data_IF_496763700921
#
_entry.id   IF_496763700921
#
_cell.length_a   1.000
_cell.length_b   1.000
_cell.length_c   1.000
_cell.angle_alpha   90.00
_cell.angle_beta   90.00
_cell.angle_gamma   90.00
#
_symmetry.space_group_name_H-M   'P 1'
#
loop_
_entity.id
_entity.type
_entity.pdbx_description
1 polymer ?
#
# COMPACT_ATOMS: atom_id res chain seq x y z
N UNK A 1 8.81 -4.63 -31.20
CA UNK A 1 7.08 -4.97 -31.25
C UNK A 1 6.99 -3.47 -31.08
N UNK A 2 6.18 -2.69 -31.15
CA UNK A 2 6.00 -1.67 -31.48
C UNK A 2 5.38 -1.38 -30.12
N UNK A 3 5.72 -0.50 -29.12
CA UNK A 3 4.73 -0.28 -27.91
C UNK A 3 4.11 0.90 -28.25
N UNK A 4 2.81 0.87 -28.66
CA UNK A 4 1.92 1.71 -28.46
C UNK A 4 1.53 2.61 -27.03
N UNK A 5 2.04 3.80 -27.20
CA UNK A 5 2.06 4.34 -26.17
C UNK A 5 0.82 5.29 -26.08
N UNK A 6 -0.34 4.60 -25.15
CA UNK A 6 -1.38 5.35 -25.18
C UNK A 6 -0.93 6.26 -24.01
N UNK A 7 -1.09 7.63 -24.33
CA UNK A 7 -1.07 9.01 -23.48
C UNK A 7 -2.53 8.76 -22.95
N UNK A 8 -2.60 8.84 -21.74
CA UNK A 8 -4.34 8.92 -20.55
C UNK A 8 -5.17 9.71 -21.29
N UNK A 9 -5.98 8.89 -22.08
CA UNK A 9 -7.41 9.73 -22.68
C UNK A 9 -8.54 9.12 -21.41
N UNK A 10 -8.76 10.25 -20.50
CA UNK A 10 -10.07 10.00 -19.75
C UNK A 10 -11.34 9.75 -20.68
N UNK A 11 -11.56 8.71 -21.08
CA UNK A 11 -13.41 8.60 -21.50
C UNK A 11 -14.29 8.85 -20.36
N UNK A 12 -14.69 9.60 -20.65
CA UNK A 12 -16.19 9.83 -19.78
C UNK A 12 -17.16 9.27 -20.58
N UNK A 13 -17.62 7.73 -19.98
CA UNK A 13 -18.66 7.58 -20.90
C UNK A 13 -20.06 7.72 -20.09
N UNK A 14 -20.66 8.94 -20.51
CA UNK A 14 -22.25 9.23 -19.90
C UNK A 14 -23.46 8.17 -20.18
N UNK A 15 -23.00 7.31 -20.14
CA UNK A 15 -24.42 6.27 -19.62
C UNK A 15 -25.33 6.86 -18.16
N UNK A 16 -26.24 7.17 -18.51
CA UNK A 16 -27.46 7.41 -17.33
C UNK A 16 -27.36 6.53 -16.24
N UNK A 17 -27.42 7.07 -14.92
CA UNK A 17 -27.26 6.38 -13.92
C UNK A 17 -25.75 5.42 -13.32
N UNK A 18 -25.07 5.90 -13.63
CA UNK A 18 -23.88 5.08 -13.47
C UNK A 18 -22.72 6.38 -13.37
N UNK A 19 -21.83 6.34 -11.62
CA UNK A 19 -21.45 7.13 -11.47
C UNK A 19 -20.10 6.85 -12.89
N UNK A 20 -19.32 8.25 -13.04
CA UNK A 20 -17.72 8.24 -13.41
C UNK A 20 -17.04 7.58 -13.29
N UNK A 21 -16.49 6.39 -13.82
CA UNK A 21 -15.47 5.46 -13.69
C UNK A 21 -14.48 6.41 -14.74
N UNK A 22 -13.35 6.29 -13.87
CA UNK A 22 -12.03 6.79 -14.75
C UNK A 22 -11.13 5.46 -15.50
N UNK A 23 -10.99 5.46 -16.84
CA UNK A 23 -10.17 4.19 -16.82
C UNK A 23 -8.58 4.77 -17.56
N UNK A 24 -7.67 3.87 -17.59
CA UNK A 24 -6.36 4.31 -17.56
C UNK A 24 -5.59 3.17 -17.45
N UNK A 25 -4.32 3.33 -17.85
CA UNK A 25 -3.23 2.03 -18.05
C UNK A 25 -2.07 2.58 -17.23
N UNK A 26 -2.05 2.40 -15.74
CA UNK A 26 -0.84 2.74 -15.15
C UNK A 26 0.49 2.25 -15.84
N UNK A 27 1.45 2.78 -14.92
CA UNK A 27 3.05 2.63 -15.50
C UNK A 27 3.59 1.08 -14.60
N UNK A 28 3.36 1.27 -13.55
CA UNK A 28 3.54 0.37 -12.98
C UNK A 28 2.65 -1.05 -12.45
N UNK A 29 1.39 -1.23 -13.33
CA UNK A 29 0.93 -2.35 -13.74
C UNK A 29 0.91 -2.99 -14.93
N UNK A 30 2.16 -4.25 -15.02
CA UNK A 30 1.97 -4.59 -16.41
C UNK A 30 0.79 -5.40 -17.20
N UNK A 31 0.11 -4.43 -18.13
CA UNK A 31 -0.96 -4.79 -18.95
C UNK A 31 -2.36 -4.46 -18.42
N UNK A 32 -2.60 -4.23 -17.13
CA UNK A 32 -3.29 -3.74 -16.33
C UNK A 32 -4.37 -2.82 -16.47
N UNK A 33 -5.63 -2.52 -16.76
CA UNK A 33 -6.63 -1.53 -16.87
C UNK A 33 -7.36 -1.32 -15.59
N UNK A 34 -6.89 -0.18 -15.29
CA UNK A 34 -7.58 0.43 -14.02
C UNK A 34 -9.15 1.08 -14.10
N UNK A 35 -10.11 0.57 -13.25
CA UNK A 35 -11.58 1.17 -13.54
C UNK A 35 -11.31 1.70 -11.98
N UNK A 36 -11.08 3.19 -11.78
CA UNK A 36 -11.47 3.69 -10.48
C UNK A 36 -12.80 4.96 -10.54
N UNK A 37 -13.43 4.20 -9.34
CA UNK A 37 -14.29 4.87 -8.70
C UNK A 37 -13.80 6.83 -8.80
N UNK A 38 -13.06 6.62 -7.68
CA UNK A 38 -12.26 7.61 -7.61
C UNK A 38 -11.09 7.64 -7.27
N UNK A 39 -10.37 8.97 -8.18
CA UNK A 39 -8.81 8.55 -7.96
C UNK A 39 -8.58 9.89 -6.85
N UNK A 40 -7.70 9.63 -5.72
CA UNK A 40 -7.41 10.62 -5.22
C UNK A 40 -7.00 11.88 -5.13
N UNK A 41 -6.26 11.85 -5.97
CA UNK A 41 -5.14 13.12 -6.66
C UNK A 41 -6.66 13.81 -7.39
N UNK A 42 -7.22 13.75 -7.80
CA UNK A 42 -8.27 14.56 -8.60
C UNK A 42 -9.27 15.17 -7.73
N UNK A 43 -9.40 16.88 -8.05
CA UNK A 43 -10.76 16.88 -7.36
C UNK A 43 -11.79 16.52 -7.33
N UNK A 44 -12.39 16.42 -5.57
CA UNK A 44 -12.13 17.57 -4.53
C UNK A 44 -11.18 17.34 -3.87
N UNK A 45 -10.87 15.95 -3.87
CA UNK A 45 -9.66 15.08 -2.87
C UNK A 45 -8.25 15.94 -2.60
N UNK A 46 -7.58 16.17 -4.23
CA UNK A 46 -6.33 16.27 -4.28
C UNK A 46 -5.33 16.03 -3.42
N UNK A 47 -5.39 14.63 -3.04
CA UNK A 47 -4.15 13.74 -2.01
C UNK A 47 -2.71 13.90 -3.11
N UNK A 48 -2.08 14.65 -2.33
CA UNK A 48 -0.90 14.90 -2.69
C UNK A 48 0.42 14.07 -2.59
N UNK A 49 0.96 13.64 -3.92
CA UNK A 49 1.36 12.70 -4.70
C UNK A 49 3.04 12.63 -4.62
N UNK A 50 3.23 14.15 -3.91
CA UNK A 50 4.87 14.33 -3.79
C UNK A 50 5.47 14.30 -2.27
N UNK A 51 4.30 13.87 -1.70
CA UNK A 51 5.07 13.49 0.19
C UNK A 51 5.13 15.17 1.02
N UNK A 52 4.84 16.38 0.18
CA UNK A 52 5.28 17.47 0.95
C UNK A 52 4.20 17.88 1.87
N UNK A 53 2.95 17.46 1.57
CA UNK A 53 1.61 17.49 2.50
C UNK A 53 0.81 16.15 3.02
N UNK A 54 0.93 16.55 4.13
CA UNK A 54 -0.02 15.14 4.42
C UNK A 54 -1.55 14.82 3.55
N UNK A 55 -1.51 13.67 3.09
CA UNK A 55 -2.45 12.84 2.58
C UNK A 55 -3.54 12.23 3.14
N UNK A 56 -3.10 11.63 4.48
CA UNK A 56 -4.19 10.85 5.32
C UNK A 56 -5.64 11.16 5.21
N UNK A 57 -6.04 12.72 5.30
CA UNK A 57 -7.70 13.13 5.64
C UNK A 57 -8.12 13.09 3.97
N UNK A 58 -7.29 13.56 3.15
CA UNK A 58 -7.48 13.10 1.28
C UNK A 58 -7.58 11.90 0.95
N UNK A 59 -7.08 10.83 1.23
CA UNK A 59 -6.88 9.41 0.85
C UNK A 59 -8.53 8.75 1.69
N UNK A 60 -8.21 9.27 2.86
CA UNK A 60 -9.57 8.50 3.73
C UNK A 60 -11.21 9.34 3.46
N UNK A 61 -11.16 10.72 2.94
CA UNK A 61 -12.26 10.85 2.54
C UNK A 61 -13.10 10.54 1.04
N UNK A 62 -11.57 10.42 0.24
CA UNK A 62 -11.65 9.44 -1.02
C UNK A 62 -12.09 7.89 -0.90
N UNK A 63 -11.84 6.84 -0.15
CA UNK A 63 -12.11 5.76 0.78
C UNK A 63 -13.21 6.12 0.75
N UNK A 64 -13.72 7.07 1.63
CA UNK A 64 -15.23 7.19 2.50
C UNK A 64 -16.20 7.30 1.27
N UNK A 65 -15.97 8.39 0.37
CA UNK A 65 -16.98 8.73 -0.91
C UNK A 65 -17.01 7.21 -2.21
N UNK A 66 -16.05 6.52 -1.76
CA UNK A 66 -16.44 5.41 -2.86
C UNK A 66 -16.97 4.12 -2.09
N UNK A 67 -17.18 4.19 -0.57
CA UNK A 67 -17.79 3.50 0.30
C UNK A 67 -19.31 3.92 -0.05
N UNK A 68 -19.98 5.34 -0.06
CA UNK A 68 -20.77 6.14 0.06
C UNK A 68 -21.62 5.99 -1.87
N UNK A 69 -20.80 5.86 -2.83
CA UNK A 69 -21.08 5.24 -3.79
C UNK A 69 -21.23 4.04 -4.20
N UNK A 70 -21.64 3.25 -2.98
CA UNK A 70 -21.55 1.66 -3.54
C UNK A 70 -20.53 0.66 -3.22
N UNK A 71 -19.24 1.43 -3.32
CA UNK A 71 -18.43 0.58 -3.34
C UNK A 71 -17.40 0.78 -4.53
N UNK A 72 -16.05 0.02 -4.80
CA UNK A 72 -15.34 0.01 -5.86
C UNK A 72 -13.87 0.27 -5.56
N UNK A 73 -13.47 1.04 -6.48
CA UNK A 73 -11.92 1.01 -6.66
C UNK A 73 -11.75 2.85 -6.17
N UNK A 74 -11.01 3.01 -4.77
CA UNK A 74 -10.27 4.34 -4.48
C UNK A 74 -8.59 3.91 -5.64
N UNK A 75 -8.70 4.99 -6.27
CA UNK A 75 -7.13 4.91 -6.81
C UNK A 75 -5.93 5.80 -6.41
N UNK A 76 -4.52 5.20 -5.89
CA UNK A 76 -3.77 6.41 -5.87
C UNK A 76 -2.42 5.96 -7.07
N UNK A 77 -2.38 7.26 -7.70
CA UNK A 77 -1.85 6.91 -8.66
C UNK A 77 -0.06 6.76 -8.12
N UNK A 78 0.94 6.42 -8.97
CA UNK A 78 2.68 6.28 -8.68
C UNK A 78 2.74 7.56 -8.10
N UNK A 79 3.35 7.78 -7.08
CA UNK A 79 3.96 8.90 -6.03
C UNK A 79 4.23 8.57 -4.45
N UNK A 80 4.90 9.33 -3.96
CA UNK A 80 4.82 9.34 -2.70
C UNK A 80 3.68 9.67 -1.64
N UNK A 81 3.17 9.69 -0.69
CA UNK A 81 2.09 10.45 0.25
C UNK A 81 2.60 10.12 1.52
N UNK A 82 2.73 11.65 1.76
CA UNK A 82 3.11 11.63 3.62
C UNK A 82 1.44 11.36 4.15
N UNK A 83 1.50 10.26 5.03
CA UNK A 83 0.56 10.39 5.63
C UNK A 83 0.52 10.15 7.08
N UNK A 84 0.30 11.17 8.10
CA UNK A 84 1.30 11.66 9.40
C UNK A 84 -0.12 11.33 10.56
N UNK A 85 -1.73 10.74 10.11
CA UNK A 85 -2.43 9.92 10.61
C UNK A 85 -2.90 8.20 9.93
N UNK A 86 -3.56 7.45 10.85
CA UNK A 86 -3.87 6.49 10.32
C UNK A 86 -5.05 6.48 9.35
N UNK A 87 -4.81 5.67 8.07
CA UNK A 87 -5.90 5.26 7.14
C UNK A 87 -6.66 4.10 7.46
N UNK A 88 -8.37 4.53 7.78
CA UNK A 88 -9.52 3.57 7.47
C UNK A 88 -9.94 2.69 6.02
N UNK A 89 -9.55 1.85 5.44
CA UNK A 89 -9.72 1.43 4.74
C UNK A 89 -11.12 0.76 5.04
N UNK A 90 -12.47 0.97 4.00
CA UNK A 90 -13.76 0.82 4.44
C UNK A 90 -14.13 -0.65 3.42
N UNK A 91 -15.06 -0.94 3.89
CA UNK A 91 -15.84 -2.06 3.32
C UNK A 91 -16.96 -2.00 1.96
N UNK A 92 -16.42 -2.63 1.32
CA UNK A 92 -16.71 -2.47 -0.12
C UNK A 92 -16.09 -1.61 -1.12
N UNK A 93 -14.24 -1.18 -0.56
CA UNK A 93 -13.89 -0.19 -1.23
C UNK A 93 -12.17 -1.18 -1.52
N UNK A 94 -11.69 -1.25 -2.73
CA UNK A 94 -10.54 -1.52 -3.63
C UNK A 94 -9.57 -0.38 -3.49
N UNK A 95 -8.75 0.08 -2.17
CA UNK A 95 -7.73 0.90 -2.08
C UNK A 95 -6.73 0.02 -3.00
N UNK A 96 -6.18 1.15 -4.07
CA UNK A 96 -5.52 0.04 -5.46
C UNK A 96 -4.19 1.30 -5.76
N UNK A 97 -3.20 1.42 -5.36
CA UNK A 97 -1.91 2.03 -5.94
C UNK A 97 -1.54 1.26 -6.96
N UNK A 98 -0.35 1.76 -7.80
CA UNK A 98 0.51 1.23 -8.56
C UNK A 98 1.83 0.41 -8.05
N UNK A 99 2.09 -0.93 -8.48
CA UNK A 99 3.33 -1.57 -7.70
C UNK A 99 4.05 -2.52 -8.82
N UNK A 100 4.67 -2.77 -9.01
CA UNK A 100 5.87 -3.76 -9.72
C UNK A 100 6.49 -4.02 -7.79
N UNK A 101 6.79 -5.87 -8.49
CA UNK A 101 7.30 -6.68 -7.20
C UNK A 101 9.01 -5.95 -7.14
N UNK A 102 9.05 -5.72 -5.86
CA UNK A 102 10.21 -5.02 -5.19
C UNK A 102 11.73 -5.67 -5.98
N UNK A 103 12.88 -4.79 -6.20
CA UNK A 103 13.97 -5.93 -6.42
C UNK A 103 15.05 -5.05 -5.40
N UNK A 104 15.08 -5.54 -4.52
CA UNK A 104 16.54 -5.23 -3.61
C UNK A 104 17.51 -4.62 -4.50
N UNK A 105 18.10 -3.72 -3.90
CA UNK A 105 19.02 -2.11 -4.96
C UNK A 105 18.72 -1.48 -5.22
N UNK A 106 17.00 -1.62 -6.27
CA UNK A 106 16.54 -0.67 -6.79
C UNK A 106 15.55 0.29 -6.17
N UNK A 107 15.38 1.51 -6.53
CA UNK A 107 14.59 2.48 -6.29
C UNK A 107 12.92 2.41 -5.88
N UNK A 108 12.84 2.50 -4.75
CA UNK A 108 11.17 2.47 -4.60
C UNK A 108 10.28 3.26 -5.51
N UNK A 109 9.39 2.10 -5.86
CA UNK A 109 8.55 3.08 -7.30
C UNK A 109 6.92 2.58 -6.91
N UNK A 110 6.14 3.17 -7.69
CA UNK A 110 4.60 2.92 -7.94
C UNK A 110 4.19 3.66 -6.60
N UNK A 111 3.07 3.78 -5.82
CA UNK A 111 2.65 4.19 -4.84
C UNK A 111 3.17 3.88 -4.08
N UNK A 112 3.96 4.89 -3.00
CA UNK A 112 4.19 4.71 -1.55
C UNK A 112 3.47 5.51 -0.33
N UNK A 113 2.70 4.71 0.31
CA UNK A 113 2.39 5.51 1.41
C UNK A 113 3.61 5.51 2.67
N UNK A 114 3.95 6.44 2.82
CA UNK A 114 4.98 7.32 4.12
C UNK A 114 4.15 7.46 5.47
N UNK A 115 4.42 6.09 6.21
CA UNK A 115 3.37 5.90 7.29
C UNK A 115 4.19 6.63 8.15
N UNK A 116 3.45 7.84 9.19
CA UNK A 116 4.62 8.37 10.23
C UNK A 116 3.82 8.21 11.43
N UNK A 117 2.50 7.51 11.97
CA UNK A 117 1.98 6.94 12.97
C UNK A 117 2.18 5.69 13.95
N UNK A 118 2.39 5.82 15.23
CA UNK A 118 2.35 4.68 15.75
C UNK A 118 4.22 4.69 16.39
N UNK A 119 5.15 5.87 16.04
CA UNK A 119 6.14 5.35 16.63
C UNK A 119 6.33 5.24 17.92
N UNK A 120 7.03 4.53 18.88
CA UNK A 120 7.38 3.75 20.14
C UNK A 120 6.39 2.85 20.57
N UNK A 121 5.32 2.88 20.20
CA UNK A 121 3.87 1.83 20.56
C UNK A 121 3.67 0.94 20.06
N UNK A 122 4.44 -0.01 20.34
CA UNK A 122 3.92 -1.73 19.59
C UNK A 122 2.26 -1.85 19.66
N UNK A 123 1.41 -1.56 20.59
CA UNK A 123 0.33 -2.25 20.83
C UNK A 123 -0.61 -0.91 20.71
N UNK A 124 -0.09 0.45 19.81
CA UNK A 124 -1.12 1.27 19.86
C UNK A 124 -1.88 1.04 18.44
N UNK A 125 -2.94 1.87 17.69
CA UNK A 125 -3.39 1.48 16.57
C UNK A 125 -2.76 1.25 15.14
N UNK A 126 -2.94 0.55 14.50
CA UNK A 126 -2.40 0.21 13.28
C UNK A 126 -2.86 1.21 12.21
N UNK A 127 -1.23 1.36 11.36
CA UNK A 127 -1.51 2.24 10.35
C UNK A 127 -2.51 2.58 9.39
N UNK A 128 -3.20 1.24 9.19
CA UNK A 128 -4.02 0.72 8.18
C UNK A 128 -5.09 0.06 8.48
N UNK A 129 -6.01 0.58 9.26
CA UNK A 129 -7.02 -0.19 9.87
C UNK A 129 -8.18 -0.40 8.64
N UNK A 130 -9.10 -2.06 8.65
CA UNK A 130 -9.69 -2.44 7.81
C UNK A 130 -10.83 -2.34 8.44
N UNK A 131 -12.60 -2.75 7.92
CA UNK A 131 -13.06 -3.53 8.46
C UNK A 131 -13.18 -4.62 9.02
N UNK A 132 -13.97 -5.14 9.62
CA UNK A 132 -14.47 -6.85 10.61
C UNK A 132 -15.03 -7.09 9.95
N UNK A 133 -16.18 -6.63 8.60
CA UNK A 133 -16.68 -6.94 7.78
C UNK A 133 -17.04 -6.42 6.82
N UNK A 134 -17.56 -7.43 5.37
CA UNK A 134 -17.86 -6.37 4.51
C UNK A 134 -16.78 -6.15 2.99
N UNK A 135 -16.18 -7.04 3.52
CA UNK A 135 -14.65 -7.04 2.09
C UNK A 135 -14.30 -6.07 1.99
N UNK A 136 -12.91 -5.86 1.99
CA UNK A 136 -12.05 -4.60 1.77
C UNK A 136 -11.14 -5.34 0.64
N UNK A 137 -10.55 -4.72 -0.13
CA UNK A 137 -9.50 -4.97 -0.66
C UNK A 137 -8.38 -3.65 -0.64
N UNK A 138 -6.86 -4.31 -0.21
CA UNK A 138 -5.95 -3.58 -0.27
C UNK A 138 -4.65 -3.91 -1.41
N UNK A 139 -4.53 -2.90 -2.39
CA UNK A 139 -3.66 -4.12 -3.65
C UNK A 139 -2.28 -2.95 -3.81
N UNK A 140 -1.34 -3.46 -4.55
CA UNK A 140 -0.77 -2.55 -5.45
C UNK A 140 0.05 -1.30 -4.47
N UNK A 141 0.79 -1.44 -3.96
CA UNK A 141 1.63 -0.62 -2.96
C UNK A 141 2.46 -0.64 -2.17
N UNK A 142 3.67 -0.12 -2.12
CA UNK A 142 4.48 0.11 -0.93
C UNK A 142 4.26 1.27 0.19
N UNK A 143 4.54 0.38 1.53
CA UNK A 143 4.60 1.02 2.74
C UNK A 143 5.77 1.06 3.28
N UNK A 144 6.19 2.46 3.92
CA UNK A 144 7.45 2.73 4.50
C UNK A 144 7.18 4.00 5.66
N UNK A 145 8.09 3.12 6.67
CA UNK A 145 8.33 3.97 7.61
C UNK A 145 8.91 5.48 7.78
N UNK A 146 9.30 6.60 7.92
CA UNK A 146 10.67 7.17 7.15
C UNK A 146 11.35 7.32 8.82
N UNK A 147 10.63 7.57 9.70
CA UNK A 147 11.34 8.00 11.03
C UNK A 147 11.99 6.29 11.56
N UNK A 148 11.70 5.41 11.13
CA UNK A 148 12.42 3.98 11.53
C UNK A 148 13.80 4.16 11.00
N UNK A 149 14.69 3.78 12.36
CA UNK A 149 16.24 3.06 11.90
C UNK A 149 16.55 2.35 12.41
N UNK A 150 17.77 1.94 11.81
CA UNK A 150 18.39 0.64 12.60
C UNK A 150 19.08 0.74 13.62
N UNK A 151 19.24 1.72 14.00
CA UNK A 151 20.19 1.51 15.78
C UNK A 151 19.78 3.07 16.37
N UNK A 152 18.98 3.20 17.46
CA UNK A 152 17.39 1.81 17.46
C UNK A 152 16.68 1.79 16.73
N UNK A 153 16.30 0.43 16.37
CA UNK A 153 15.54 -0.17 15.58
C UNK A 153 13.95 0.36 17.09
N UNK A 154 13.27 0.98 16.49
CA UNK A 154 12.07 1.94 17.48
C UNK A 154 10.64 0.61 17.31
N UNK A 155 9.69 0.43 18.14
CA UNK A 155 8.50 0.03 18.03
C UNK A 155 7.01 0.73 17.35
N UNK A 156 6.58 -0.53 16.17
CA UNK A 156 5.37 0.39 15.73
C UNK A 156 4.70 -0.75 15.60
N UNK A 157 3.09 -0.17 15.63
CA UNK A 157 2.02 -0.91 15.91
C UNK A 157 1.88 -1.87 14.59
N UNK A 158 1.01 -2.78 14.18
CA UNK A 158 0.54 -3.21 12.87
C UNK A 158 0.86 -2.31 11.65
N UNK A 159 1.46 -2.75 10.49
CA UNK A 159 1.11 -1.79 9.47
C UNK A 159 -0.23 -1.60 8.87
N UNK A 160 -0.52 -3.08 8.77
CA UNK A 160 -1.80 -3.66 8.15
C UNK A 160 -2.40 -4.10 9.33
N UNK A 161 -3.51 -3.57 9.74
CA UNK A 161 -4.67 -4.23 10.88
C UNK A 161 -5.67 -4.52 9.73
N UNK A 162 -6.51 -5.66 9.27
CA UNK A 162 -7.86 -5.96 8.20
C UNK A 162 -8.48 -6.89 9.27
N UNK A 163 -9.98 -7.12 8.91
CA UNK A 163 -11.08 -8.39 9.14
C UNK A 163 -10.89 -9.20 7.55
N UNK A 164 -11.97 -9.33 7.43
CA UNK A 164 -12.72 -9.67 5.95
C UNK A 164 -12.23 -9.06 5.03
N UNK A 165 -10.69 -9.02 4.45
CA UNK A 165 -10.16 -8.52 3.17
C UNK A 165 -9.25 -9.16 2.66
N UNK A 166 -8.96 -8.66 1.54
CA UNK A 166 -7.88 -9.07 0.42
C UNK A 166 -6.89 -8.16 0.44
N UNK A 167 -5.28 -8.80 0.40
CA UNK A 167 -4.16 -7.95 0.76
C UNK A 167 -3.04 -8.40 -0.27
N UNK A 168 -2.99 -7.60 -1.38
CA UNK A 168 -2.07 -8.37 -2.43
C UNK A 168 -1.08 -7.33 -2.89
N UNK A 169 0.10 -7.71 -3.37
CA UNK A 169 0.83 -6.58 -4.41
C UNK A 169 1.42 -5.59 -3.11
N UNK A 170 1.86 -5.96 -2.07
CA UNK A 170 2.60 -5.07 -0.91
C UNK A 170 3.90 -5.24 -0.39
N UNK A 171 4.68 -4.23 -0.20
CA UNK A 171 6.34 -4.18 -0.07
C UNK A 171 6.08 -2.87 1.13
N UNK A 172 6.03 -4.14 2.16
CA UNK A 172 6.75 -3.58 3.79
C UNK A 172 8.31 -3.17 3.72
N UNK A 173 8.53 -1.71 3.68
CA UNK A 173 9.99 -1.70 3.28
C UNK A 173 10.56 -1.48 4.61
N UNK A 174 10.15 -1.51 5.93
CA UNK A 174 10.45 -1.71 7.14
C UNK A 174 10.03 -1.60 8.61
N UNK A 175 8.41 -2.03 8.05
CA UNK A 175 7.60 -2.34 9.15
C UNK A 175 8.02 -3.32 10.39
N UNK A 176 7.64 -2.84 11.82
CA UNK A 176 7.92 -3.53 12.73
C UNK A 176 6.77 -4.82 12.87
N UNK A 177 5.42 -4.69 13.22
CA UNK A 177 4.59 -5.22 12.58
C UNK A 177 3.91 -5.01 11.67
N UNK A 178 4.19 -6.39 10.62
CA UNK A 178 3.76 -5.95 9.29
C UNK A 178 1.96 -5.88 9.11
N UNK A 179 1.48 -7.34 8.68
CA UNK A 179 0.06 -7.53 8.83
C UNK A 179 -0.33 -8.34 9.32
N UNK A 180 -1.94 -7.60 10.26
CA UNK A 180 -2.60 -8.91 11.13
C UNK A 180 -4.12 -8.77 10.30
N UNK A 181 -4.39 -10.04 10.41
CA UNK A 181 -6.09 -10.70 9.85
C UNK A 181 -6.51 -10.76 11.52
N UNK A 182 -7.16 -9.47 11.97
CA UNK A 182 -7.91 -9.75 13.08
C UNK A 182 -9.13 -10.62 13.40
N UNK A 183 -9.82 -10.45 11.89
CA UNK A 183 -11.12 -11.33 11.78
C UNK A 183 -10.72 -12.17 10.54
N UNK A 184 -10.50 -13.40 10.31
CA UNK A 184 -10.40 -13.90 9.00
C UNK A 184 -11.52 -14.90 8.11
N UNK A 185 -11.89 -14.87 7.46
CA UNK A 185 -12.61 -15.54 6.62
C UNK A 185 -13.06 -15.39 4.82
N UNK A 186 -12.25 -16.60 4.42
CA UNK A 186 -11.95 -16.83 2.82
C UNK A 186 -10.63 -15.58 2.51
N UNK A 187 -9.79 -15.07 3.24
CA UNK A 187 -9.11 -13.70 2.70
C UNK A 187 -8.22 -14.37 1.74
N UNK A 188 -7.09 -13.48 1.56
CA UNK A 188 -5.96 -13.88 0.50
C UNK A 188 -5.07 -13.17 0.85
N UNK A 189 -3.94 -13.47 1.39
CA UNK A 189 -2.63 -12.59 1.42
C UNK A 189 -1.89 -13.07 0.65
N UNK A 190 -1.11 -11.75 -0.16
CA UNK A 190 -0.26 -12.65 -1.77
C UNK A 190 0.30 -11.97 -2.40
N UNK A 191 1.81 -12.33 -2.22
CA UNK A 191 2.74 -11.27 -3.60
C UNK A 191 3.29 -10.02 -2.29
N UNK A 192 3.52 -10.58 -1.29
CA UNK A 192 3.98 -9.30 0.06
C UNK A 192 5.21 -9.57 -0.04
N UNK A 193 6.07 -8.77 0.07
CA UNK A 193 7.45 -8.69 0.04
C UNK A 193 7.73 -7.16 1.06
N UNK A 194 9.07 -7.59 1.79
CA UNK A 194 9.17 -6.43 2.99
C UNK A 194 10.47 -7.05 3.59
N UNK A 195 10.98 -5.67 4.56
CA UNK A 195 11.77 -6.04 5.64
C UNK A 195 10.30 -6.10 6.75
N UNK A 196 10.51 -7.13 7.68
CA UNK A 196 9.72 -7.10 8.73
C UNK A 196 10.24 -7.57 10.10
N UNK A 197 10.21 -6.65 11.27
CA UNK A 197 11.29 -6.31 12.26
C UNK A 197 11.30 -6.97 13.94
N UNK A 198 10.05 -7.45 13.49
CA UNK A 198 9.32 -8.49 14.70
C UNK A 198 8.00 -9.51 14.16
N UNK A 199 6.94 -8.90 13.86
CA UNK A 199 6.36 -9.94 13.69
C UNK A 199 5.71 -9.47 11.99
N UNK A 200 6.24 -10.81 10.84
CA UNK A 200 5.46 -10.93 9.82
C UNK A 200 4.17 -10.81 9.39
N UNK A 201 3.78 -11.53 9.89
CA UNK A 201 1.96 -11.72 9.07
C UNK A 201 1.27 -12.86 10.55
N UNK A 202 0.09 -11.49 11.37
CA UNK A 202 -0.63 -13.02 12.33
C UNK A 202 -1.91 -12.70 11.76
N UNK A 203 -2.54 -14.02 11.40
CA UNK A 203 -4.23 -14.25 11.34
C UNK A 203 -4.63 -14.82 12.54
N UNK A 204 -5.46 -14.96 12.99
CA UNK A 204 -6.52 -15.34 14.10
C UNK A 204 -7.79 -15.46 13.51
N UNK A 205 -8.83 -15.89 14.02
CA UNK A 205 -10.41 -16.45 13.65
C UNK A 205 -10.98 -16.35 12.81
N UNK A 206 -10.15 -17.01 12.13
CA UNK A 206 -10.45 -18.17 11.18
C UNK A 206 -11.56 -18.63 10.91
N UNK A 207 -12.98 -17.98 9.81
CA UNK A 207 -13.92 -18.91 10.13
C UNK A 207 -14.46 -19.95 8.54
N UNK A 208 -13.07 -19.50 7.80
CA UNK A 208 -13.33 -20.43 6.27
C UNK A 208 -11.82 -20.31 5.37
N UNK A 209 -11.39 -21.10 4.76
CA UNK A 209 -10.35 -20.98 4.13
C UNK A 209 -9.59 -19.84 3.98
N UNK A 210 -8.64 -19.67 4.91
CA UNK A 210 -7.80 -18.19 4.11
C UNK A 210 -6.43 -18.57 3.35
N UNK A 211 -6.06 -17.90 2.76
CA UNK A 211 -4.61 -18.23 1.80
C UNK A 211 -3.98 -17.12 1.93
N UNK A 212 -2.15 -17.70 2.18
CA UNK A 212 -1.59 -17.05 1.84
C UNK A 212 -0.47 -17.87 1.17
N UNK A 213 0.10 -16.97 -0.16
CA UNK A 213 1.09 -17.54 -0.88
C UNK A 213 1.68 -16.17 -1.45
N UNK A 214 2.70 -16.80 -1.96
CA UNK A 214 4.19 -15.58 -2.03
C UNK A 214 4.65 -14.60 -1.33
N UNK A 215 5.03 -15.01 -0.41
CA UNK A 215 4.98 -13.64 1.13
C UNK A 215 6.81 -14.46 1.22
N UNK A 216 7.60 -13.16 0.59
CA UNK A 216 9.15 -13.42 0.88
C UNK A 216 9.55 -12.05 1.95
N UNK A 217 10.44 -12.80 2.81
CA UNK A 217 10.54 -11.43 3.99
C UNK A 217 12.47 -11.61 3.83
N UNK A 218 12.71 -10.23 3.91
CA UNK A 218 14.27 -10.31 3.78
C UNK A 218 14.68 -8.54 4.28
N UNK A 219 16.18 -8.76 4.92
CA UNK A 219 16.10 -7.84 5.40
C UNK A 219 16.97 -6.61 4.16
N UNK A 220 16.96 -7.60 2.89
CA UNK A 220 17.47 -6.61 1.41
C UNK A 220 16.91 -5.37 1.06
N UNK A 221 15.19 -6.11 1.30
CA UNK A 221 14.16 -4.44 0.89
C UNK A 221 14.04 -3.30 1.22
N UNK A 222 15.08 -3.20 2.93
CA UNK A 222 15.22 -2.06 3.35
C UNK A 222 16.86 -1.61 3.11
N UNK A 223 17.53 -2.65 3.48
CA UNK A 223 19.37 -2.26 3.54
C UNK A 223 19.70 -2.07 2.35
N UNK A 224 18.99 -2.07 1.30
CA UNK A 224 19.93 -1.66 -0.43
C UNK A 224 18.93 -1.11 -1.03
N UNK A 225 17.57 -0.79 -0.97
CA UNK A 225 16.87 -0.02 -0.78
C UNK A 225 16.72 1.65 -1.16
N UNK A 226 16.66 2.02 -2.38
CA UNK A 226 16.76 3.44 -2.63
C UNK A 226 15.84 4.06 -2.62
N UNK A 227 15.90 4.75 -1.12
CA UNK A 227 14.57 5.54 -0.55
C UNK A 227 14.57 7.18 -1.03
N UNK A 228 13.73 7.71 -0.99
CA UNK A 228 13.39 8.98 -1.29
C UNK A 228 14.42 9.75 0.31
N UNK A 229 15.43 10.58 -0.32
CA UNK A 229 15.85 12.10 0.80
C UNK A 229 16.67 10.86 1.65
N UNK A 230 17.24 9.76 1.53
CA UNK A 230 18.15 8.70 1.91
C UNK A 230 19.90 8.85 1.09
N UNK A 231 20.71 9.01 1.32
CA UNK A 231 21.76 8.74 0.27
C UNK A 231 22.09 7.42 0.27
N UNK A 232 22.67 6.99 -1.03
CA UNK A 232 22.49 5.56 -1.12
C UNK A 232 23.59 4.97 0.19
N UNK A 233 23.25 3.92 0.75
CA UNK A 233 24.13 3.28 1.51
C UNK A 233 25.75 3.05 1.35
N UNK A 234 25.98 4.06 1.91
CA UNK A 234 27.87 4.04 1.66
C UNK A 234 28.12 2.89 2.32
N UNK A 235 28.89 1.36 1.98
CA UNK A 235 29.11 0.14 2.05
C UNK A 235 28.69 -0.97 1.40
N UNK A 236 27.65 -0.86 0.63
CA UNK A 236 27.81 -2.16 -0.85
C UNK A 236 28.68 -2.64 -0.91
N UNK A 237 29.62 -1.94 -0.76
CA UNK A 237 30.96 -3.03 -1.75
C UNK A 237 31.71 -4.29 -0.85
N UNK A 238 31.70 -4.14 0.42
CA UNK A 238 32.08 -4.82 1.42
C UNK A 238 31.34 -5.97 2.14
N UNK A 239 30.31 -6.43 1.95
CA UNK A 239 29.56 -7.91 1.95
C UNK A 239 29.79 -8.81 1.42
N UNK A 240 29.88 -8.48 -0.06
CA UNK A 240 30.33 -9.84 -1.31
C UNK A 240 31.78 -10.91 -0.71
N UNK A 241 32.75 -10.76 0.18
CA UNK A 241 33.67 -11.09 0.28
C UNK A 241 33.83 -12.16 1.46
N UNK A 242 32.48 -12.39 2.07
CA UNK A 242 32.48 -13.22 3.05
C UNK A 242 31.16 -14.34 2.83
N UNK A 243 30.73 -15.08 1.70
CA UNK A 243 30.53 -16.29 1.87
C UNK A 243 30.69 -17.27 0.86
#
# INVERSE_FOLDING_TARGET
>A
MTKILLIGFLFSVLSRGVAPVAVFSPVFLDDQIVFATIVATDPPYNADPTGQVDATAAINQAMLDVQRKGGGTCFLPAGFYRCEGGLVLRGKVTLQGEWQPPVPGEALRGTVLMAYPGRGDPDGDPFMRGPSSGHAHLKSMAIWYPEQTTDPIVPYPYTIELGVAHVRQITLVNSYRGIHMSVNSGSVVSDIYGTVLEMGIWTQNCGEFARLHKVRFSPDYWCTMQLPGEEPPVGAENVLLAM
#
